data_IF_498550149420
#
_entry.id   IF_498550149420
#
_cell.length_a   1.000
_cell.length_b   1.000
_cell.length_c   1.000
_cell.angle_alpha   90.00
_cell.angle_beta   90.00
_cell.angle_gamma   90.00
#
_symmetry.space_group_name_H-M   'P 1'
#
loop_
_entity.id
_entity.type
_entity.pdbx_description
1 polymer ?
#
# COMPACT_ATOMS: atom_id res chain seq x y z
N UNK A 1 -19.89 2.68 3.05
CA UNK A 1 -20.30 1.27 3.62
C UNK A 1 -19.44 0.24 2.23
N UNK A 2 -17.67 0.88 2.81
CA UNK A 2 -16.78 -0.36 2.15
C UNK A 2 -15.38 -0.80 2.86
N UNK A 3 -15.83 -1.64 4.06
CA UNK A 3 -14.34 -2.24 4.72
C UNK A 3 -14.48 -3.94 4.30
N UNK A 4 -14.62 -4.32 3.68
CA UNK A 4 -14.51 -5.89 4.49
C UNK A 4 -13.81 -6.77 2.99
N UNK A 5 -13.08 -6.46 2.50
CA UNK A 5 -12.09 -7.62 1.84
C UNK A 5 -11.02 -7.71 2.91
N UNK A 6 -10.93 -9.09 3.07
CA UNK A 6 -9.92 -9.05 4.48
C UNK A 6 -8.85 -9.61 3.36
N UNK A 7 -7.72 -8.62 3.87
CA UNK A 7 -5.98 -9.47 3.36
C UNK A 7 -5.94 -10.38 3.52
N UNK A 8 -5.71 -11.15 3.67
CA UNK A 8 -4.35 -12.40 4.32
C UNK A 8 -2.85 -11.78 4.86
N UNK A 9 -3.02 -11.81 6.38
CA UNK A 9 -1.72 -11.92 6.90
C UNK A 9 -1.04 -12.95 7.21
N UNK A 10 -0.04 -13.50 6.70
CA UNK A 10 0.69 -14.30 7.05
C UNK A 10 2.56 -14.20 7.34
N UNK A 11 2.44 -14.84 7.86
CA UNK A 11 3.85 -14.99 8.02
C UNK A 11 4.88 -15.58 10.11
N UNK A 12 4.61 -16.56 10.13
CA UNK A 12 4.63 -17.71 11.17
C UNK A 12 6.05 -17.95 10.61
N UNK A 13 7.36 -17.51 10.68
CA UNK A 13 8.72 -18.44 10.55
C UNK A 13 8.93 -19.82 11.49
N UNK A 14 8.78 -20.62 10.39
CA UNK A 14 9.21 -22.12 11.52
C UNK A 14 10.73 -21.98 11.28
N UNK A 15 10.94 -22.08 12.19
CA UNK A 15 12.66 -22.20 12.36
C UNK A 15 13.03 -23.78 13.04
N UNK A 16 13.34 -24.20 11.57
CA UNK A 16 14.02 -25.97 11.85
C UNK A 16 15.07 -25.90 12.38
N UNK A 17 15.03 -26.19 13.84
CA UNK A 17 16.55 -26.79 13.74
C UNK A 17 17.00 -28.24 13.46
N UNK A 18 17.87 -28.04 12.31
CA UNK A 18 18.83 -29.16 11.67
C UNK A 18 20.34 -29.24 12.32
N UNK A 19 20.37 -29.64 13.58
CA UNK A 19 21.69 -29.93 14.38
C UNK A 19 21.88 -31.18 13.51
N UNK A 20 23.12 -31.01 12.72
CA UNK A 20 23.79 -32.14 11.86
C UNK A 20 24.72 -32.49 12.52
N UNK A 21 25.04 -34.08 13.40
CA UNK A 21 26.24 -34.02 13.68
C UNK A 21 27.42 -34.05 13.08
N UNK A 22 28.39 -33.80 13.65
CA UNK A 22 29.69 -33.30 13.45
C UNK A 22 30.64 -35.29 13.12
N UNK A 23 30.90 -36.08 12.31
CA UNK A 23 31.96 -37.11 12.18
C UNK A 23 33.10 -37.11 12.79
N UNK A 24 32.82 -37.71 14.07
CA UNK A 24 34.37 -38.34 14.56
C UNK A 24 35.12 -39.09 13.74
N UNK A 25 36.44 -38.42 13.78
CA UNK A 25 37.70 -38.24 12.52
C UNK A 25 38.64 -39.11 13.97
N UNK A 26 39.38 -40.26 13.62
CA UNK A 26 40.10 -40.71 14.79
C UNK A 26 41.32 -39.63 14.95
N UNK A 27 42.10 -39.37 15.99
CA UNK A 27 43.32 -39.21 16.12
C UNK A 27 44.59 -39.81 15.91
N UNK A 28 44.91 -40.03 14.69
CA UNK A 28 46.15 -40.13 14.61
C UNK A 28 47.55 -39.68 15.25
N UNK A 29 48.07 -40.42 15.83
CA UNK A 29 48.80 -39.71 16.92
C UNK A 29 49.91 -40.24 16.80
N UNK A 30 50.47 -39.40 15.43
CA UNK A 30 52.13 -40.23 14.53
C UNK A 30 52.55 -39.03 13.90
N UNK A 31 51.97 -38.01 14.36
CA UNK A 31 53.26 -36.65 13.84
C UNK A 31 53.39 -35.17 14.57
N UNK A 32 53.00 -35.25 16.15
CA UNK A 32 54.22 -34.61 16.88
C UNK A 32 55.63 -34.65 16.74
N UNK A 33 56.22 -33.78 15.83
CA UNK A 33 57.22 -33.80 15.45
C UNK A 33 57.48 -32.62 16.74
N UNK A 34 58.69 -32.47 17.16
CA UNK A 34 59.52 -32.21 18.29
C UNK A 34 59.18 -30.32 17.64
N UNK A 35 58.91 -29.39 18.23
CA UNK A 35 58.94 -28.08 17.85
C UNK A 35 60.27 -27.25 18.93
N UNK A 36 61.63 -27.14 18.05
CA UNK A 36 62.85 -26.85 18.85
C UNK A 36 62.71 -25.53 18.98
N UNK A 37 62.49 -24.75 19.96
CA UNK A 37 62.72 -23.56 20.50
C UNK A 37 63.92 -22.47 20.16
N UNK A 38 64.93 -23.53 19.48
CA UNK A 38 66.22 -23.29 19.81
C UNK A 38 66.42 -22.42 18.13
N UNK A 39 65.80 -22.77 17.09
CA UNK A 39 66.10 -22.33 15.81
C UNK A 39 65.22 -20.55 15.48
N UNK A 40 66.65 -20.08 15.37
CA UNK A 40 66.14 -18.57 15.06
C UNK A 40 66.52 -18.01 13.55
N UNK A 41 65.83 -19.26 12.74
CA UNK A 41 65.42 -19.01 11.45
C UNK A 41 64.40 -19.11 11.10
N UNK A 42 63.68 -18.49 11.76
CA UNK A 42 62.62 -18.43 11.35
C UNK A 42 62.22 -17.28 10.29
N UNK A 43 62.06 -17.30 9.37
CA UNK A 43 61.16 -16.09 8.31
C UNK A 43 60.57 -15.09 9.22
N UNK A 44 60.49 -14.03 9.22
CA UNK A 44 59.38 -12.49 9.83
C UNK A 44 58.99 -12.45 8.58
N UNK A 45 57.73 -13.79 8.63
CA UNK A 45 56.40 -13.37 7.57
C UNK A 45 55.99 -11.90 8.05
N UNK A 46 56.23 -11.91 9.14
CA UNK A 46 54.74 -10.24 9.42
C UNK A 46 55.90 -8.92 9.43
N UNK A 47 56.80 -8.77 8.55
CA UNK A 47 57.05 -7.64 8.56
C UNK A 47 55.77 -6.19 8.76
N UNK A 48 56.28 -5.51 9.69
CA UNK A 48 55.16 -3.67 9.99
C UNK A 48 54.77 -2.72 8.50
N UNK A 49 56.18 -2.92 7.67
CA UNK A 49 55.70 -2.77 6.17
C UNK A 49 54.89 -3.12 5.47
N UNK A 50 54.96 -4.21 5.50
CA UNK A 50 53.77 -4.93 4.47
C UNK A 50 52.63 -5.00 5.35
N UNK A 51 52.22 -5.21 6.89
CA UNK A 51 50.99 -5.35 7.30
C UNK A 51 49.90 -3.26 7.12
N UNK A 52 50.98 -2.39 7.38
CA UNK A 52 50.80 -0.98 6.88
C UNK A 52 50.49 -0.79 5.36
N UNK A 53 50.81 -1.55 4.27
CA UNK A 53 50.50 -1.55 3.44
C UNK A 53 49.14 -2.06 2.49
N UNK A 54 49.03 -2.91 3.22
CA UNK A 54 48.19 -3.82 3.66
C UNK A 54 46.82 -3.16 4.06
N UNK A 55 46.98 -2.85 4.76
CA UNK A 55 46.18 -1.99 6.04
C UNK A 55 45.49 -0.82 5.23
N UNK A 56 46.17 -0.15 4.75
CA UNK A 56 45.88 1.24 3.34
C UNK A 56 45.58 0.62 2.38
N UNK A 57 45.86 -0.62 1.86
CA UNK A 57 45.17 -0.47 0.28
C UNK A 57 43.31 -1.17 0.89
N UNK A 58 43.39 -2.64 1.85
CA UNK A 58 42.19 -2.57 2.38
C UNK A 58 41.63 -1.33 2.99
N UNK A 59 41.75 -0.54 3.27
CA UNK A 59 40.60 0.81 3.51
C UNK A 59 40.55 2.13 2.21
N UNK A 60 41.87 1.35 1.37
CA UNK A 60 41.56 2.39 0.02
C UNK A 60 40.49 1.47 -0.70
N UNK A 61 40.44 0.25 -0.91
CA UNK A 61 39.37 -0.58 -1.84
C UNK A 61 38.36 -0.48 -1.85
N UNK A 62 37.35 0.28 -0.63
CA UNK A 62 35.58 0.74 -0.87
C UNK A 62 35.78 1.83 -1.45
N UNK A 63 37.18 3.28 -2.01
CA UNK A 63 36.96 3.80 -2.75
C UNK A 63 36.98 3.81 -4.27
N UNK A 64 37.43 2.41 -4.46
CA UNK A 64 37.64 2.36 -6.15
C UNK A 64 36.45 1.38 -6.49
N UNK A 65 35.36 0.51 -5.77
CA UNK A 65 33.96 0.23 -5.87
C UNK A 65 33.08 1.57 -6.22
N UNK A 66 33.22 1.93 -7.28
CA UNK A 66 31.76 3.00 -8.09
C UNK A 66 30.38 2.49 -7.57
N UNK A 67 29.75 3.40 -6.63
CA UNK A 67 28.65 3.01 -6.03
C UNK A 67 27.60 3.86 -6.69
N UNK A 68 27.32 2.78 -8.14
CA UNK A 68 26.43 3.33 -9.16
C UNK A 68 25.29 2.68 -8.50
N UNK A 69 25.03 2.53 -7.54
CA UNK A 69 23.55 1.93 -7.16
C UNK A 69 23.04 2.58 -5.61
N UNK A 70 22.20 3.56 -5.55
CA UNK A 70 22.10 4.01 -4.28
C UNK A 70 22.31 3.44 -3.12
N UNK A 71 23.06 2.72 -2.66
CA UNK A 71 23.60 2.23 -1.34
C UNK A 71 22.96 3.25 -0.15
N UNK A 72 21.78 2.65 0.69
CA UNK A 72 21.59 3.63 1.88
C UNK A 72 22.25 2.78 3.18
N UNK A 73 23.10 3.54 3.89
CA UNK A 73 23.44 2.77 5.04
C UNK A 73 22.32 1.77 6.20
N UNK A 74 21.02 1.75 5.80
CA UNK A 74 20.01 1.07 6.12
C UNK A 74 20.09 -0.34 5.66
N UNK A 75 20.85 -0.29 4.18
CA UNK A 75 20.87 -1.59 3.15
C UNK A 75 22.00 -2.35 3.74
N UNK A 76 23.00 -2.14 5.02
CA UNK A 76 23.54 -2.91 5.86
C UNK A 76 23.30 -3.39 6.23
N UNK A 77 21.75 -3.29 7.36
CA UNK A 77 21.55 -3.47 8.53
C UNK A 77 20.22 -4.77 8.19
N UNK A 78 19.31 -3.97 7.25
CA UNK A 78 17.99 -4.64 7.27
C UNK A 78 18.06 -4.87 5.63
N UNK A 79 17.06 -5.80 5.38
CA UNK A 79 16.90 -6.15 4.14
C UNK A 79 15.68 -5.76 3.20
N UNK A 80 15.66 -5.40 1.84
CA UNK A 80 14.75 -4.38 1.68
C UNK A 80 13.07 -4.92 1.67
N UNK A 81 12.95 -6.36 1.69
CA UNK A 81 11.34 -6.92 2.58
C UNK A 81 11.40 -6.39 3.78
N UNK A 82 12.04 -6.06 4.99
CA UNK A 82 12.47 -5.72 6.16
C UNK A 82 12.08 -4.43 5.95
N UNK A 83 12.42 -3.31 5.38
CA UNK A 83 12.11 -1.59 5.27
C UNK A 83 10.88 -1.84 4.86
N UNK A 84 10.51 -2.76 3.93
CA UNK A 84 9.27 -2.43 3.44
C UNK A 84 8.55 -3.15 4.04
N UNK A 85 8.78 -4.17 4.74
CA UNK A 85 7.58 -4.60 6.04
C UNK A 85 7.63 -3.02 6.83
N UNK A 86 8.20 -2.88 7.75
CA UNK A 86 8.66 -1.26 8.14
C UNK A 86 7.58 -0.20 7.77
N UNK A 87 7.79 0.29 6.97
CA UNK A 87 6.96 0.83 5.71
C UNK A 87 5.36 0.59 6.09
N UNK A 88 5.16 -0.70 5.86
CA UNK A 88 3.94 -1.53 6.24
C UNK A 88 3.48 -0.91 7.59
N UNK A 89 4.11 -1.29 8.11
CA UNK A 89 3.29 -0.99 9.56
C UNK A 89 3.38 -0.25 9.89
N UNK A 90 3.77 0.94 9.31
CA UNK A 90 3.10 2.62 9.60
C UNK A 90 1.83 2.94 8.59
N UNK A 91 1.32 1.89 8.08
CA UNK A 91 0.91 2.39 6.98
C UNK A 91 1.11 2.94 5.70
N UNK A 92 2.49 3.64 5.35
CA UNK A 92 2.62 3.98 4.45
C UNK A 92 3.33 2.91 3.18
N UNK A 93 2.06 2.28 2.50
CA UNK A 93 1.84 1.12 1.56
C UNK A 93 2.56 1.78 0.18
N UNK A 94 2.91 3.10 0.01
CA UNK A 94 3.36 3.23 -1.26
C UNK A 94 4.98 3.20 -1.14
N UNK A 95 5.76 3.59 -0.40
CA UNK A 95 6.95 3.21 0.12
C UNK A 95 7.37 1.88 0.41
N UNK A 96 6.34 0.82 1.25
CA UNK A 96 6.49 -0.40 1.71
C UNK A 96 6.36 -1.23 0.54
N UNK A 97 5.71 -0.34 -0.82
CA UNK A 97 5.54 -1.14 -2.40
C UNK A 97 7.10 -1.18 -3.06
N UNK A 98 7.87 0.21 -2.47
CA UNK A 98 8.46 0.14 -3.28
C UNK A 98 9.88 -0.55 -2.87
N UNK A 99 9.69 -0.92 -1.73
CA UNK A 99 10.90 -1.66 -1.11
C UNK A 99 10.66 -3.13 -0.95
N UNK A 100 9.60 -3.54 -1.34
CA UNK A 100 9.41 -4.91 -1.38
C UNK A 100 10.15 -5.29 -2.65
N UNK A 101 10.92 -6.71 -2.42
CA UNK A 101 11.54 -7.32 -3.38
C UNK A 101 10.54 -8.70 -3.62
N UNK A 102 10.00 -9.00 -2.66
CA UNK A 102 8.76 -10.71 -2.86
C UNK A 102 7.74 -9.48 -3.64
N UNK A 103 7.24 -10.03 -4.72
CA UNK A 103 6.21 -9.86 -5.47
C UNK A 103 4.54 -9.77 -5.28
N UNK A 104 4.77 -10.93 -4.36
CA UNK A 104 3.15 -11.11 -3.63
C UNK A 104 3.20 -10.16 -2.13
N UNK A 105 4.26 -9.85 -1.48
CA UNK A 105 4.25 -8.98 -0.23
C UNK A 105 3.97 -6.96 -1.09
N UNK A 106 4.94 -7.22 -2.43
CA UNK A 106 4.79 -5.77 -3.20
C UNK A 106 3.40 -5.53 -3.75
N UNK A 107 2.59 -6.31 -4.03
CA UNK A 107 1.18 -6.82 -4.84
C UNK A 107 0.29 -6.40 -3.51
N UNK A 108 0.49 -6.73 -2.25
CA UNK A 108 0.26 -6.47 -1.15
C UNK A 108 0.02 -5.46 -0.90
N UNK A 109 1.38 -4.69 -1.11
CA UNK A 109 1.37 -3.25 -0.45
C UNK A 109 0.65 -2.43 -1.50
N UNK A 110 0.89 -2.63 -2.93
CA UNK A 110 0.13 -1.47 -4.01
C UNK A 110 -1.28 -1.56 -3.92
N UNK A 111 -1.54 -2.77 -3.48
CA UNK A 111 -3.59 -3.17 -3.11
C UNK A 111 -3.59 -2.24 -1.83
N UNK A 112 -3.35 -1.84 -0.80
CA UNK A 112 -3.42 -1.30 0.55
C UNK A 112 -3.21 0.49 0.04
N UNK A 113 -1.80 0.56 -0.89
CA UNK A 113 -2.14 1.51 -1.15
C UNK A 113 -2.97 2.25 -1.73
N UNK A 114 -3.95 1.65 -2.45
CA UNK A 114 -5.59 1.40 -3.19
C UNK A 114 -5.00 1.61 -4.80
N UNK A 115 -3.39 1.36 -4.97
CA UNK A 115 -3.23 1.36 -6.60
C UNK A 115 -3.16 -0.13 -6.68
N UNK A 116 -4.61 -0.79 -7.41
CA UNK A 116 -4.85 -1.84 -7.98
C UNK A 116 -4.59 -2.43 -9.15
N UNK A 117 -4.64 -1.32 -10.25
CA UNK A 117 -3.84 -1.50 -11.19
C UNK A 117 -1.99 -2.41 -11.36
N UNK A 118 -1.35 -1.50 -10.39
CA UNK A 118 -0.26 -2.35 -9.89
C UNK A 118 -0.34 -2.90 -9.41
N UNK A 119 -1.60 -3.83 -8.25
CA UNK A 119 -1.18 -5.12 -7.62
C UNK A 119 -2.01 -5.91 -8.24
N UNK A 120 -2.66 -6.14 -9.61
CA UNK A 120 -3.10 -6.97 -10.39
C UNK A 120 -1.15 -7.43 -11.26
N UNK A 121 -0.64 -6.33 -11.69
CA UNK A 121 0.72 -6.52 -12.16
C UNK A 121 1.44 -7.68 -11.26
N UNK A 122 1.80 -7.75 -10.56
CA UNK A 122 2.94 -8.49 -8.73
C UNK A 122 2.08 -9.40 -8.74
N UNK A 123 0.53 -9.37 -8.46
CA UNK A 123 -0.52 -10.70 -7.62
C UNK A 123 -0.39 -12.07 -9.07
N UNK A 124 0.38 -11.13 -10.61
CA UNK A 124 -0.21 -11.95 -11.83
C UNK A 124 1.53 -12.79 -12.15
N UNK A 125 2.44 -12.49 -11.41
CA UNK A 125 4.10 -13.08 -11.72
C UNK A 125 3.61 -13.93 -10.73
N UNK A 126 2.79 -13.98 -9.58
CA UNK A 126 2.84 -15.24 -8.33
C UNK A 126 1.88 -16.07 -8.51
N UNK A 127 2.28 -17.47 -9.00
CA UNK A 127 1.66 -18.71 -8.89
C UNK A 127 1.20 -19.69 -7.66
N UNK A 128 0.18 -18.51 -6.95
CA UNK A 128 -0.41 -19.40 -5.75
C UNK A 128 -1.88 -19.22 -5.51
N UNK A 129 -2.24 -19.76 -4.82
CA UNK A 129 -4.13 -19.43 -4.59
C UNK A 129 -3.84 -18.08 -3.98
N UNK A 130 -3.54 -18.08 -3.29
CA UNK A 130 -3.18 -16.35 -2.30
C UNK A 130 -3.50 -15.24 -3.42
N UNK A 131 -2.10 -15.52 -4.01
CA UNK A 131 -1.76 -14.46 -5.35
C UNK A 131 -3.20 -14.23 -5.76
N UNK A 132 -3.58 -15.67 -6.56
CA UNK A 132 -4.82 -15.26 -7.49
C UNK A 132 -6.17 -14.81 -6.66
N UNK A 133 -6.82 -15.25 -5.40
CA UNK A 133 -7.44 -14.70 -4.59
C UNK A 133 -7.19 -12.93 -4.39
N UNK A 134 -5.97 -12.60 -3.88
CA UNK A 134 -5.53 -11.15 -4.15
C UNK A 134 -5.91 -10.58 -5.70
N UNK A 135 -5.43 -10.79 -6.29
CA UNK A 135 -5.50 -10.61 -8.05
C UNK A 135 -7.25 -10.12 -8.21
N UNK A 136 -8.19 -11.40 -7.72
CA UNK A 136 -9.64 -11.73 -7.95
C UNK A 136 -10.29 -10.13 -7.49
N UNK A 137 -9.77 -9.83 -6.36
CA UNK A 137 -9.54 -8.87 -5.08
C UNK A 137 -9.43 -7.34 -5.91
N UNK A 138 -7.86 -7.62 -6.77
CA UNK A 138 -7.52 -6.16 -7.39
C UNK A 138 -8.74 -5.72 -8.74
N UNK A 139 -8.96 -6.84 -9.15
CA UNK A 139 -10.05 -6.69 -9.74
C UNK A 139 -11.14 -5.96 -10.08
N UNK A 140 -11.65 -6.68 -8.54
CA UNK A 140 -12.97 -6.53 -8.12
C UNK A 140 -13.28 -4.59 -7.66
N UNK A 141 -12.05 -4.56 -7.15
CA UNK A 141 -12.01 -3.20 -6.91
C UNK A 141 -11.72 -2.11 -7.67
N UNK A 142 -11.53 -2.37 -9.40
CA UNK A 142 -11.20 -1.47 -10.47
C UNK A 142 -12.94 -1.79 -11.17
N UNK A 143 -13.75 -2.73 -10.60
CA UNK A 143 -15.21 -2.94 -11.46
C UNK A 143 -14.85 -3.62 -12.22
N UNK A 144 -13.77 -4.78 -12.41
CA UNK A 144 -13.52 -5.50 -13.95
C UNK A 144 -14.16 -6.53 -12.60
N UNK A 145 -15.21 -6.81 -12.78
CA UNK A 145 -16.23 -7.84 -11.99
C UNK A 145 -16.26 -9.17 -12.22
N UNK A 146 -16.24 -9.63 -13.85
CA UNK A 146 -15.83 -10.45 -15.37
C UNK A 146 -14.62 -11.17 -14.78
N UNK A 147 -13.34 -10.33 -14.69
CA UNK A 147 -12.02 -10.93 -14.28
C UNK A 147 -12.22 -11.29 -13.04
N UNK A 148 -13.02 -10.56 -11.78
CA UNK A 148 -12.98 -11.41 -10.57
C UNK A 148 -13.23 -12.69 -10.65
N UNK A 149 -14.47 -12.43 -10.88
CA UNK A 149 -15.34 -13.86 -10.42
C UNK A 149 -14.60 -15.01 -11.26
N UNK A 150 -13.82 -15.05 -12.46
CA UNK A 150 -12.73 -15.98 -13.36
C UNK A 150 -11.99 -16.69 -12.25
N UNK A 151 -11.32 -15.48 -11.78
CA UNK A 151 -9.88 -15.56 -10.86
C UNK A 151 -10.93 -16.39 -9.37
N UNK A 152 -11.84 -15.88 -8.94
CA UNK A 152 -12.49 -16.71 -7.86
C UNK A 152 -12.74 -17.57 -8.00
N UNK A 153 -13.15 -18.32 -9.19
CA UNK A 153 -13.74 -19.19 -9.75
C UNK A 153 -12.35 -20.34 -9.37
N UNK A 154 -11.31 -19.96 -10.21
CA UNK A 154 -10.04 -20.99 -10.30
C UNK A 154 -9.62 -21.39 -8.81
N UNK A 155 -9.40 -19.88 -7.74
CA UNK A 155 -9.13 -20.42 -6.46
C UNK A 155 -10.00 -21.13 -5.57
N UNK A 156 -11.28 -21.03 -6.35
CA UNK A 156 -12.39 -22.42 -5.59
C UNK A 156 -12.13 -23.29 -5.86
N UNK A 157 -11.58 -23.35 -7.50
CA UNK A 157 -11.09 -25.05 -7.87
C UNK A 157 -9.89 -25.90 -6.93
N UNK A 158 -9.28 -24.96 -7.13
CA UNK A 158 -8.34 -25.35 -5.86
C UNK A 158 -8.30 -25.79 -4.56
N UNK A 159 -9.06 -24.40 -3.52
CA UNK A 159 -9.13 -24.69 -2.36
C UNK A 159 -11.06 -24.33 -2.20
N UNK A 160 -11.82 -25.62 -2.68
CA UNK A 160 -12.92 -25.72 -2.41
C UNK A 160 -14.14 -25.38 -0.87
N UNK A 161 -12.81 -25.55 0.17
CA UNK A 161 -13.38 -25.34 1.36
C UNK A 161 -12.77 -23.50 1.87
N UNK A 162 -12.86 -22.75 0.98
CA UNK A 162 -11.93 -21.16 1.31
C UNK A 162 -13.07 -20.40 1.36
N UNK A 163 -13.54 -20.12 2.83
CA UNK A 163 -14.86 -19.39 3.10
C UNK A 163 -14.91 -18.15 2.16
N UNK A 164 -13.62 -17.31 2.47
CA UNK A 164 -13.55 -16.15 2.29
C UNK A 164 -13.47 -15.82 0.79
N UNK A 165 -12.91 -16.88 0.06
CA UNK A 165 -13.11 -16.70 -1.69
C UNK A 165 -14.83 -16.88 -1.96
N UNK A 166 -15.50 -17.71 -1.22
CA UNK A 166 -16.82 -18.05 -1.71
C UNK A 166 -17.67 -16.78 -1.59
N UNK A 167 -17.34 -16.25 -0.58
CA UNK A 167 -18.17 -14.76 0.44
C UNK A 167 -17.78 -13.45 -0.82
N UNK A 168 -16.55 -13.54 -0.80
CA UNK A 168 -15.89 -12.47 -2.07
C UNK A 168 -16.86 -12.19 -3.28
N UNK A 169 -16.81 -13.29 -4.07
CA UNK A 169 -17.44 -14.30 -5.37
C UNK A 169 -18.89 -13.65 -5.44
N UNK A 170 -19.28 -14.03 -4.01
CA UNK A 170 -20.64 -14.28 -4.07
C UNK A 170 -21.02 -12.21 -3.98
N UNK A 171 -20.46 -11.83 -3.31
CA UNK A 171 -20.66 -10.11 -3.57
C UNK A 171 -20.28 -9.79 -4.43
N UNK A 172 -18.89 -9.93 -5.80
CA UNK A 172 -18.87 -9.41 -6.61
C UNK A 172 -20.19 -10.10 -8.26
N UNK A 173 -20.35 -10.97 -7.84
CA UNK A 173 -21.65 -11.67 -8.65
C UNK A 173 -23.18 -10.62 -8.41
N UNK A 174 -23.16 -10.57 -7.08
CA UNK A 174 -24.24 -9.12 -6.69
C UNK A 174 -24.17 -8.32 -7.15
N UNK A 175 -22.78 -7.46 -7.23
CA UNK A 175 -22.54 -6.14 -7.71
C UNK A 175 -22.51 -6.23 -9.55
N UNK A 176 -22.60 -7.31 -9.63
CA UNK A 176 -22.57 -7.75 -11.89
C UNK A 176 -24.30 -7.36 -11.92
N UNK A 177 -24.70 -8.43 -11.39
CA UNK A 177 -26.63 -8.39 -11.35
C UNK A 177 -26.96 -6.73 -10.77
N UNK A 178 -26.04 -5.79 -10.23
CA UNK A 178 -26.65 -4.51 -10.13
C UNK A 178 -26.29 -3.59 -11.43
N UNK A 179 -27.31 -3.16 -12.46
CA UNK A 179 -26.66 -3.13 -13.54
C UNK A 179 -26.43 -1.15 -12.74
N UNK A 180 -25.01 -1.40 -13.08
CA UNK A 180 -24.33 -0.45 -12.76
C UNK A 180 -25.01 0.64 -12.19
N UNK A 181 -24.90 1.26 -11.30
CA UNK A 181 -25.43 2.89 -10.60
C UNK A 181 -24.31 3.59 -11.16
N UNK A 182 -24.00 3.66 -12.35
CA UNK A 182 -23.57 5.14 -12.94
C UNK A 182 -24.35 6.30 -12.60
N UNK A 183 -23.40 6.87 -12.04
CA UNK A 183 -23.70 8.01 -11.18
C UNK A 183 -25.00 8.88 -11.85
N UNK A 184 -26.34 8.42 -10.67
CA UNK A 184 -27.59 8.78 -11.50
C UNK A 184 -27.53 10.44 -11.62
N UNK A 185 -27.77 10.67 -12.85
CA UNK A 185 -28.07 11.58 -13.85
C UNK A 185 -28.99 12.04 -12.93
N UNK A 186 -28.02 13.80 -12.34
CA UNK A 186 -29.25 14.44 -11.16
C UNK A 186 -30.60 14.60 -11.56
N UNK A 187 -31.37 14.16 -10.24
CA UNK A 187 -32.88 14.00 -10.52
C UNK A 187 -33.73 15.28 -11.12
N UNK A 188 -34.86 14.80 -12.08
CA UNK A 188 -35.09 16.30 -13.37
C UNK A 188 -35.60 16.79 -12.18
N UNK A 189 -34.83 18.24 -11.71
CA UNK A 189 -34.96 19.23 -11.05
C UNK A 189 -34.21 19.69 -10.51
N UNK A 190 -33.08 18.67 -10.29
CA UNK A 190 -31.59 19.86 -10.05
C UNK A 190 -31.67 20.51 -11.07
N UNK A 191 -31.30 22.20 -10.69
CA UNK A 191 -30.89 22.93 -11.28
C UNK A 191 -29.29 22.71 -12.47
N UNK A 192 -29.59 22.35 -13.40
CA UNK A 192 -28.08 22.28 -14.12
C UNK A 192 -27.42 23.27 -14.39
N UNK A 193 -26.78 23.92 -13.41
CA UNK A 193 -25.37 24.74 -12.97
C UNK A 193 -24.62 23.81 -13.03
N UNK A 194 -23.72 24.38 -14.94
CA UNK A 194 -22.76 24.10 -15.17
C UNK A 194 -21.80 24.69 -14.17
N UNK A 195 -20.60 24.96 -13.39
CA UNK A 195 -19.69 24.80 -12.97
C UNK A 195 -19.39 26.38 -13.65
N UNK A 196 -19.91 27.52 -13.72
CA UNK A 196 -19.59 28.62 -14.61
C UNK A 196 -17.88 28.77 -14.14
N UNK A 197 -17.21 28.71 -15.25
CA UNK A 197 -16.14 29.63 -15.73
C UNK A 197 -15.71 30.35 -15.53
N UNK A 198 -14.88 30.80 -13.50
CA UNK A 198 -14.59 32.01 -13.29
C UNK A 198 -14.18 33.04 -14.00
N UNK A 199 -14.82 33.91 -14.58
CA UNK A 199 -14.11 34.88 -15.30
C UNK A 199 -13.63 35.98 -14.26
N UNK A 200 -12.45 36.64 -13.57
CA UNK A 200 -12.55 37.27 -12.94
C UNK A 200 -12.43 38.80 -13.41
N UNK A 201 -13.64 39.88 -13.36
CA UNK A 201 -13.33 41.18 -14.45
C UNK A 201 -13.02 42.08 -12.84
N UNK A 202 -11.77 42.41 -13.51
CA UNK A 202 -11.03 43.25 -12.67
C UNK A 202 -11.53 44.70 -12.25
N UNK A 203 -12.95 45.03 -12.69
CA UNK A 203 -13.25 46.41 -12.42
C UNK A 203 -14.51 46.34 -11.80
N UNK A 204 -14.15 46.81 -10.60
CA UNK A 204 -15.44 46.95 -9.71
C UNK A 204 -16.61 48.20 -9.63
N UNK A 205 -18.02 47.60 -9.87
CA UNK A 205 -19.09 48.77 -9.25
C UNK A 205 -20.09 47.80 -9.14
N UNK A 206 -20.74 47.50 -8.15
CA UNK A 206 -22.16 47.44 -7.40
C UNK A 206 -23.05 46.94 -8.50
N UNK A 207 -23.32 45.54 -7.87
CA UNK A 207 -24.16 44.45 -8.26
C UNK A 207 -25.45 44.86 -7.58
N UNK A 208 -26.29 44.45 -8.32
CA UNK A 208 -28.27 45.00 -7.41
C UNK A 208 -28.36 43.50 -7.47
N UNK A 209 -28.61 43.25 -5.97
CA UNK A 209 -29.09 41.94 -5.55
C UNK A 209 -30.23 41.28 -6.15
N UNK A 210 -29.85 40.33 -6.52
CA UNK A 210 -31.54 39.50 -7.22
C UNK A 210 -31.51 38.56 -6.25
N UNK A 211 -33.22 38.85 -5.73
CA UNK A 211 -33.68 38.30 -5.24
C UNK A 211 -34.26 36.75 -5.37
N UNK A 212 -33.73 35.60 -4.92
CA UNK A 212 -34.33 34.51 -5.41
C UNK A 212 -34.78 34.17 -4.49
N UNK A 213 -36.58 33.88 -4.82
CA UNK A 213 -37.15 33.56 -4.15
C UNK A 213 -37.53 31.93 -4.06
N UNK A 214 -36.39 31.11 -2.92
CA UNK A 214 -36.47 30.12 -2.09
C UNK A 214 -37.70 29.55 -1.58
N UNK A 215 -38.68 29.35 -2.42
CA UNK A 215 -39.96 28.77 -1.96
C UNK A 215 -39.77 27.56 -0.52
N UNK A 216 -40.51 28.26 0.47
CA UNK A 216 -39.82 27.65 2.11
C UNK A 216 -40.21 26.40 2.06
N UNK A 217 -39.44 25.40 1.85
CA UNK A 217 -39.69 24.15 2.25
C UNK A 217 -39.30 23.85 3.97
N UNK A 218 -40.70 23.21 4.40
CA UNK A 218 -40.53 23.23 6.05
C UNK A 218 -39.70 22.05 6.83
N UNK A 219 -39.10 22.55 7.60
CA UNK A 219 -38.11 22.14 8.55
C UNK A 219 -38.21 20.39 8.84
N UNK A 220 -39.27 19.92 8.40
CA UNK A 220 -39.47 18.53 8.21
C UNK A 220 -39.19 17.87 7.12
N UNK A 221 -39.09 18.59 6.00
CA UNK A 221 -39.04 18.11 4.75
C UNK A 221 -37.73 18.13 4.59
N UNK A 222 -36.73 18.99 5.12
CA UNK A 222 -34.96 19.80 5.56
C UNK A 222 -34.67 18.32 6.09
N UNK A 223 -35.03 17.93 7.18
CA UNK A 223 -34.74 17.03 7.89
C UNK A 223 -34.70 16.02 7.48
N UNK A 224 -36.11 15.50 7.25
CA UNK A 224 -36.22 14.12 5.89
C UNK A 224 -34.73 13.98 4.81
N UNK A 225 -34.76 15.45 3.81
CA UNK A 225 -33.32 15.60 3.36
C UNK A 225 -31.93 14.80 3.94
N UNK A 226 -32.27 15.70 5.09
CA UNK A 226 -30.86 15.41 6.34
C UNK A 226 -30.84 13.80 6.92
N UNK A 227 -31.53 13.32 6.46
CA UNK A 227 -31.76 11.75 7.26
C UNK A 227 -31.71 10.60 6.14
N UNK A 228 -31.85 11.20 5.09
CA UNK A 228 -31.42 10.28 3.32
C UNK A 228 -29.71 10.56 3.07
N UNK A 229 -29.63 11.68 3.54
CA UNK A 229 -27.68 12.23 2.62
C UNK A 229 -26.98 12.11 4.00
N UNK A 230 -27.10 11.18 5.35
CA UNK A 230 -26.29 11.37 6.50
C UNK A 230 -25.18 10.45 6.15
N UNK A 231 -24.30 10.28 4.78
CA UNK A 231 -23.31 10.05 4.03
C UNK A 231 -22.78 10.95 3.07
N UNK A 232 -22.39 12.58 3.69
CA UNK A 232 -21.77 13.27 2.88
C UNK A 232 -20.13 13.69 3.27
N UNK A 233 -19.90 13.42 1.91
CA UNK A 233 -18.40 14.30 1.71
C UNK A 233 -17.88 15.23 2.05
N UNK A 234 -17.13 15.68 2.21
CA UNK A 234 -16.50 17.08 2.50
C UNK A 234 -17.46 18.43 2.30
N UNK A 235 -17.73 18.04 0.71
CA UNK A 235 -18.42 19.57 0.02
C UNK A 235 -19.72 19.72 0.52
N UNK A 236 -20.13 18.69 0.81
CA UNK A 236 -22.14 18.79 1.28
C UNK A 236 -21.78 19.10 2.43
N UNK A 237 -20.50 19.06 3.43
CA UNK A 237 -20.70 19.59 4.66
C UNK A 237 -20.34 20.81 4.62
N UNK A 238 -19.36 21.81 3.59
CA UNK A 238 -19.49 22.99 3.80
C UNK A 238 -20.49 23.90 3.16
N UNK A 239 -21.24 23.36 2.22
CA UNK A 239 -22.26 23.79 1.46
C UNK A 239 -23.42 24.30 2.55
N UNK A 240 -23.57 23.23 3.48
CA UNK A 240 -24.53 23.10 5.09
C UNK A 240 -24.15 24.52 5.64
N UNK A 241 -22.93 24.48 5.94
CA UNK A 241 -22.42 25.40 6.64
C UNK A 241 -22.16 26.75 6.38
N UNK A 242 -21.93 26.98 4.90
CA UNK A 242 -22.59 28.57 4.37
C UNK A 242 -23.89 29.10 4.31
N UNK A 243 -24.96 28.10 4.02
CA UNK A 243 -26.31 27.99 4.09
C UNK A 243 -26.59 28.69 5.01
N UNK A 244 -26.31 27.83 6.45
CA UNK A 244 -26.68 28.83 7.61
C UNK A 244 -26.37 29.96 7.83
N UNK A 245 -24.68 30.11 7.46
CA UNK A 245 -24.13 31.52 7.69
C UNK A 245 -24.99 32.78 7.40
N UNK A 246 -25.45 31.74 6.38
CA UNK A 246 -26.41 33.27 5.34
C UNK A 246 -27.34 33.68 6.17
N UNK A 247 -28.08 32.58 6.22
CA UNK A 247 -29.77 32.70 7.17
C UNK A 247 -29.23 33.55 8.35
N UNK A 248 -28.21 32.86 9.25
CA UNK A 248 -27.88 34.12 10.39
C UNK A 248 -27.68 35.79 10.70
N UNK A 249 -26.66 35.68 9.42
CA UNK A 249 -26.45 37.28 8.74
C UNK A 249 -28.30 38.01 8.46
N UNK A 250 -28.43 37.38 7.74
CA UNK A 250 -29.93 38.04 7.82
C UNK A 250 -31.21 38.32 8.54
N UNK A 251 -30.76 37.31 9.83
CA UNK A 251 -31.62 37.28 10.98
C UNK A 251 -31.13 38.78 11.80
N UNK A 252 -29.69 38.69 11.88
CA UNK A 252 -29.17 39.85 12.79
C UNK A 252 -28.89 41.25 11.93
N UNK A 253 -29.74 41.08 10.48
CA UNK A 253 -29.38 42.80 9.63
C UNK A 253 -31.42 43.41 10.17
N UNK A 254 -31.98 42.20 10.46
CA UNK A 254 -33.30 42.24 10.34
C UNK A 254 -33.93 42.54 12.05
N UNK A 255 -33.00 42.69 12.94
CA UNK A 255 -32.90 43.34 14.19
C UNK A 255 -32.01 44.41 14.62
#
# INVERSE_FOLDING_TARGET
MVEKLKIWRGGKRLIGNSRKEAPTTLCDSSTLQLFDPSDSSTPRLFDSSTFRLWTFLLLLAPLLVGISGGFRFIDLWLTRDQQGQYYFERGDYRAAAERFEDPFRKGAAYYRAGDFAQAIDWFARVNNPNAQYNLANSYARLGEYELALENYDAVLDSLPGWQEAKENRALVDSLLKKPGKEEEPPPPGAPALKADEIQFDDKGKKGEKGEVEMEKLTDEQLAEMWMRRLQTSPADFMRIKFVLQAAKTDRRKNE
#
